data_IF_672682340404
#
_entry.id   IF_672682340404
#
_cell.length_a   1.000
_cell.length_b   1.000
_cell.length_c   1.000
_cell.angle_alpha   90.00
_cell.angle_beta   90.00
_cell.angle_gamma   90.00
#
_symmetry.space_group_name_H-M   'P 1'
#
loop_
_entity.id
_entity.type
_entity.pdbx_description
1 polymer ?
#
# COMPACT_ATOMS: atom_id res chain seq x y z
N UNK A 1 6.95 -10.46 9.43
CA UNK A 1 7.27 -9.58 8.23
C UNK A 1 6.51 -9.41 7.46
N UNK A 2 6.06 -7.45 7.12
CA UNK A 2 4.53 -6.74 6.59
C UNK A 2 5.52 -7.42 5.00
N UNK A 3 4.02 -8.42 4.90
CA UNK A 3 4.55 -8.74 2.83
C UNK A 3 3.52 -7.65 1.74
N UNK A 4 4.06 -7.67 0.46
CA UNK A 4 3.32 -6.55 -0.30
C UNK A 4 1.99 -7.00 -0.51
N UNK A 5 1.69 -8.53 -0.33
CA UNK A 5 0.15 -8.99 -1.05
C UNK A 5 -0.49 -8.95 0.83
N UNK A 6 -0.25 -8.95 1.86
CA UNK A 6 -1.14 -8.41 3.08
C UNK A 6 -1.28 -6.80 2.94
N UNK A 7 -0.76 -6.00 2.52
CA UNK A 7 -0.76 -4.70 2.26
C UNK A 7 -1.76 -4.70 0.94
N UNK A 8 -1.63 -5.50 0.06
CA UNK A 8 -2.58 -5.23 -0.91
C UNK A 8 -3.85 -5.73 -1.07
N UNK A 9 -3.58 -6.79 0.01
CA UNK A 9 -5.16 -7.29 0.15
C UNK A 9 -6.15 -6.49 1.76
N UNK A 10 -5.54 -6.37 2.39
CA UNK A 10 -6.28 -5.35 3.07
C UNK A 10 -6.69 -3.45 2.24
N UNK A 11 -5.52 -2.97 1.49
CA UNK A 11 -6.25 -1.97 0.69
C UNK A 11 -6.92 -2.42 -0.23
N UNK A 12 -6.84 -3.33 -1.17
CA UNK A 12 -8.09 -3.89 -2.08
C UNK A 12 -9.87 -3.64 -1.84
N UNK A 13 -9.96 -3.94 -0.08
CA UNK A 13 -11.16 -3.57 0.06
C UNK A 13 -11.57 -2.19 -0.06
N UNK A 14 -10.87 -1.56 -0.59
CA UNK A 14 -10.69 0.36 -0.61
C UNK A 14 -11.15 0.81 -2.15
N UNK A 15 -10.17 0.06 -2.69
CA UNK A 15 -10.43 0.37 -4.29
C UNK A 15 -9.01 -0.60 -5.35
N UNK A 16 -8.90 -0.62 -6.37
CA UNK A 16 -7.83 -1.53 -6.86
C UNK A 16 -6.46 -0.60 -6.96
N UNK A 17 -5.94 -1.31 -6.51
CA UNK A 17 -4.09 -0.97 -6.19
C UNK A 17 -3.59 -1.38 -7.58
N UNK A 18 -3.12 -0.26 -8.25
CA UNK A 18 -2.40 0.18 -9.30
C UNK A 18 -0.65 -0.41 -8.88
N UNK A 19 -0.08 -0.32 -7.97
CA UNK A 19 1.32 0.29 -7.67
C UNK A 19 1.47 -0.01 -6.13
N UNK A 20 2.33 -1.51 -5.46
CA UNK A 20 3.02 -1.03 -4.55
C UNK A 20 3.69 -1.22 -3.82
N UNK A 21 4.32 -0.33 -3.64
CA UNK A 21 6.27 -0.24 -3.25
C UNK A 21 6.46 -0.13 -1.54
N UNK A 22 6.90 -1.71 -1.21
CA UNK A 22 7.29 -1.23 -0.08
C UNK A 22 8.57 -0.64 0.10
N UNK A 23 9.05 0.58 1.13
CA UNK A 23 10.27 1.26 1.78
C UNK A 23 11.48 -0.01 2.01
N UNK A 24 12.37 -0.49 2.15
CA UNK A 24 13.54 -1.20 2.79
C UNK A 24 14.75 0.08 2.64
N UNK A 25 15.18 -0.50 4.04
CA UNK A 25 16.51 0.36 3.45
C UNK A 25 17.67 -0.62 3.10
N UNK A 26 18.59 0.20 2.74
CA UNK A 26 19.92 -0.69 1.77
C UNK A 26 20.04 -1.68 2.52
N UNK A 27 20.10 -2.03 3.76
CA UNK A 27 20.65 -3.07 4.35
C UNK A 27 18.87 -4.28 4.32
N UNK A 28 18.37 -4.00 4.35
CA UNK A 28 17.00 -4.80 3.71
C UNK A 28 16.12 -4.59 4.53
N UNK A 29 15.87 -3.61 5.73
CA UNK A 29 15.37 -3.08 6.50
C UNK A 29 13.65 -3.13 6.34
N UNK A 30 12.84 -3.20 6.46
CA UNK A 30 11.76 -2.23 6.16
C UNK A 30 11.43 -1.49 6.83
N UNK A 31 11.28 0.03 6.50
CA UNK A 31 11.15 1.42 7.13
C UNK A 31 9.95 1.52 7.74
N UNK A 32 8.70 0.57 7.80
CA UNK A 32 7.88 0.47 8.04
C UNK A 32 6.56 1.51 7.30
N UNK A 33 6.72 1.81 6.07
CA UNK A 33 6.05 2.46 5.19
C UNK A 33 6.02 1.96 3.90
N UNK A 34 5.17 2.13 2.83
CA UNK A 34 4.74 1.44 2.00
C UNK A 34 4.23 2.87 0.91
N UNK A 35 4.28 2.80 -0.40
CA UNK A 35 3.28 3.54 -1.43
C UNK A 35 2.47 2.57 -1.71
N UNK A 36 1.16 2.91 -1.79
CA UNK A 36 -0.04 2.52 -2.43
C UNK A 36 -0.61 3.73 -3.30
N UNK A 37 -0.62 2.82 -4.55
CA UNK A 37 -1.34 3.80 -6.01
C UNK A 37 -2.60 3.09 -5.89
N UNK A 38 -3.69 3.80 -6.21
CA UNK A 38 -5.02 3.63 -6.81
C UNK A 38 -5.21 3.95 -8.00
N UNK A 39 -5.94 3.05 -8.95
CA UNK A 39 -6.49 3.59 -10.15
C UNK A 39 -7.35 4.98 -9.93
N UNK A 40 -8.30 5.37 -9.40
CA UNK A 40 -9.24 6.66 -9.13
C UNK A 40 -8.60 7.69 -7.58
N UNK A 41 -9.08 8.69 -7.70
CA UNK A 41 -8.70 9.57 -6.55
C UNK A 41 -9.57 9.29 -5.45
N UNK A 42 -10.90 8.91 -6.24
CA UNK A 42 -12.06 8.40 -4.89
C UNK A 42 -11.71 7.13 -3.74
N UNK A 43 -10.78 6.66 -4.51
CA UNK A 43 -10.28 5.04 -4.03
C UNK A 43 -9.40 5.43 -3.20
N UNK A 44 -8.44 6.66 -3.74
CA UNK A 44 -7.37 6.61 -2.62
C UNK A 44 -7.98 7.13 -1.45
N UNK A 45 -9.07 8.42 -1.80
CA UNK A 45 -9.71 9.04 -0.45
C UNK A 45 -10.45 8.06 0.50
N UNK A 46 -10.81 6.73 -0.09
CA UNK A 46 -11.83 6.25 1.11
C UNK A 46 -10.34 5.37 1.82
N UNK A 47 -9.25 4.86 1.41
CA UNK A 47 -8.66 4.93 2.23
C UNK A 47 -7.54 5.38 3.05
N UNK A 48 -7.46 6.61 2.87
CA UNK A 48 -7.38 8.00 3.63
C UNK A 48 -8.16 8.29 4.64
N UNK A 49 -9.12 8.17 4.65
CA UNK A 49 -10.80 8.59 5.39
C UNK A 49 -10.68 7.69 6.57
N UNK A 50 -9.72 6.39 6.66
CA UNK A 50 -10.46 5.38 7.41
C UNK A 50 -9.26 5.38 8.68
#
# INVERSE_FOLDING_TARGET
>A
MVKEEQIRKHFESFGSITDLTLKYTKDGIFRRFAFVGFINEEQAQRAIEK
#
